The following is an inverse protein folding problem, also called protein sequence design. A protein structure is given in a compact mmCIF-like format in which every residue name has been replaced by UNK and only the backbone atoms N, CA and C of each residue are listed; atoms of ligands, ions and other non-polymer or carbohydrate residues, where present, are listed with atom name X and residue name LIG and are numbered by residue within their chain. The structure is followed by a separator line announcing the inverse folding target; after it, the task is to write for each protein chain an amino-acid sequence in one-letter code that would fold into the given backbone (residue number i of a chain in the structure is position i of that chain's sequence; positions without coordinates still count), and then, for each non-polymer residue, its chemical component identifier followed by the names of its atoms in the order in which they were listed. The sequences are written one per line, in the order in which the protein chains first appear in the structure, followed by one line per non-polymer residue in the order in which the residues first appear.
data_IF_873929591938
#
_entry.id   IF_873929591938
#
_cell.length_a   1.000
_cell.length_b   1.000
_cell.length_c   1.000
_cell.angle_alpha   90.00
_cell.angle_beta   90.00
_cell.angle_gamma   90.00
#
_symmetry.space_group_name_H-M   'P 1'
#
loop_
_entity.id
_entity.type
_entity.pdbx_description
1 polymer ?
#
# COMPACT_ATOMS: atom_id res chain seq x y z
N UNK A 1 -66.26 19.45 -21.30
CA UNK A 1 -64.79 19.86 -21.66
C UNK A 1 -63.61 18.72 -20.67
N UNK A 2 -63.27 17.94 -21.78
CA UNK A 2 -61.40 18.28 -21.67
C UNK A 2 -61.00 18.50 -20.65
N UNK A 3 -59.91 18.40 -20.60
CA UNK A 3 -58.32 17.56 -20.90
C UNK A 3 -57.91 17.01 -19.89
N UNK A 4 -57.69 15.21 -19.17
CA UNK A 4 -56.27 14.96 -19.77
C UNK A 4 -54.94 15.15 -18.46
N UNK A 5 -54.76 13.92 -18.36
CA UNK A 5 -54.07 13.11 -17.21
C UNK A 5 -52.68 13.53 -17.66
N UNK A 6 -51.10 13.80 -16.32
CA UNK A 6 -49.88 13.35 -16.74
C UNK A 6 -49.47 12.29 -15.88
N UNK A 7 -48.77 11.32 -15.99
CA UNK A 7 -47.96 10.43 -15.11
C UNK A 7 -46.47 10.96 -15.33
N UNK A 8 -45.39 11.00 -14.25
CA UNK A 8 -44.37 11.23 -14.28
C UNK A 8 -43.81 9.66 -14.42
N UNK A 9 -43.34 9.07 -14.98
CA UNK A 9 -42.38 7.62 -15.39
C UNK A 9 -41.48 8.21 -15.37
N UNK A 10 -40.22 7.97 -14.16
CA UNK A 10 -38.93 8.33 -14.00
C UNK A 10 -38.67 7.20 -15.65
N UNK A 11 -37.79 7.93 -16.54
CA UNK A 11 -36.64 7.24 -17.45
C UNK A 11 -35.48 7.02 -17.45
N UNK A 12 -34.68 6.22 -17.34
CA UNK A 12 -33.13 5.85 -16.79
C UNK A 12 -33.12 6.36 -18.56
N UNK A 13 -32.53 6.91 -18.69
CA UNK A 13 -31.54 7.52 -19.82
C UNK A 13 -30.04 6.73 -20.40
N UNK A 14 -30.31 5.39 -20.65
CA UNK A 14 -29.05 5.14 -21.02
C UNK A 14 -28.19 5.94 -22.47
N UNK A 15 -27.75 6.67 -21.99
CA UNK A 15 -26.65 7.53 -23.02
C UNK A 15 -26.50 5.83 -24.23
N UNK A 16 -26.60 6.04 -25.44
CA UNK A 16 -26.60 5.29 -26.49
C UNK A 16 -24.92 5.92 -26.78
N UNK A 17 -24.31 5.31 -27.44
CA UNK A 17 -23.04 5.62 -27.87
C UNK A 17 -23.70 5.86 -28.94
N UNK A 18 -23.74 7.06 -29.95
CA UNK A 18 -23.73 7.39 -30.89
C UNK A 18 -22.28 7.16 -31.90
N UNK A 19 -21.87 6.50 -32.29
CA UNK A 19 -21.60 6.03 -33.44
C UNK A 19 -22.04 6.60 -34.98
N UNK A 20 -20.81 7.83 -34.96
CA UNK A 20 -20.15 8.59 -35.68
C UNK A 20 -19.16 7.45 -36.58
N UNK A 21 -19.83 6.56 -38.13
CA UNK A 21 -19.23 6.27 -39.17
C UNK A 21 -18.67 6.82 -39.66
N UNK A 22 -17.33 7.24 -39.26
CA UNK A 22 -16.45 8.08 -40.08
C UNK A 22 -15.83 6.64 -41.20
N UNK A 23 -15.69 7.31 -42.37
CA UNK A 23 -14.82 6.52 -43.53
C UNK A 23 -14.05 6.19 -43.07
N UNK A 24 -13.46 5.13 -42.40
CA UNK A 24 -12.22 4.42 -42.01
C UNK A 24 -11.60 3.99 -43.26
N UNK A 25 -10.19 4.61 -43.65
CA UNK A 25 -9.63 4.14 -44.78
C UNK A 25 -8.98 2.79 -43.77
N UNK A 26 -8.80 1.29 -44.54
CA UNK A 26 -9.06 -0.16 -44.15
C UNK A 26 -7.66 -0.23 -43.14
N UNK A 27 -7.00 0.84 -43.38
CA UNK A 27 -5.53 0.03 -42.77
C UNK A 27 -5.34 1.75 -41.68
N UNK A 28 -6.71 2.39 -41.28
CA UNK A 28 -6.56 3.52 -39.79
C UNK A 28 -7.54 3.07 -38.72
N UNK A 29 -6.70 3.40 -37.59
CA UNK A 29 -7.42 2.41 -36.23
C UNK A 29 -7.78 4.28 -35.63
N UNK A 30 -9.40 4.48 -35.24
CA UNK A 30 -9.92 5.09 -34.21
C UNK A 30 -10.14 5.20 -32.89
N UNK A 31 -9.55 5.31 -31.92
CA UNK A 31 -10.25 5.12 -30.74
C UNK A 31 -10.25 6.34 -29.90
N UNK A 32 -10.98 7.19 -28.70
CA UNK A 32 -10.62 7.72 -27.58
C UNK A 32 -10.57 7.00 -26.37
N UNK A 33 -9.49 7.15 -25.30
CA UNK A 33 -9.12 6.72 -24.39
C UNK A 33 -9.42 8.08 -23.48
N UNK A 34 -10.03 8.51 -22.21
CA UNK A 34 -9.83 9.52 -21.30
C UNK A 34 -9.81 10.88 -22.48
N UNK A 35 -9.14 11.50 -22.23
CA UNK A 35 -9.37 12.65 -22.69
C UNK A 35 -8.19 12.94 -24.28
N UNK A 36 -7.59 11.46 -24.38
CA UNK A 36 -6.80 11.22 -25.64
C UNK A 36 -7.58 10.83 -26.91
N UNK A 37 -6.86 11.18 -28.38
CA UNK A 37 -7.52 10.66 -29.46
C UNK A 37 -6.47 9.84 -29.59
N UNK A 38 -6.48 8.80 -30.21
CA UNK A 38 -5.53 7.61 -30.62
C UNK A 38 -6.11 7.43 -32.43
N UNK A 39 -5.18 7.78 -33.38
CA UNK A 39 -5.91 7.69 -34.66
C UNK A 39 -4.59 7.51 -35.74
N UNK A 40 -4.14 6.60 -36.67
CA UNK A 40 -3.43 6.33 -37.13
C UNK A 40 -3.31 4.84 -37.42
N UNK A 41 -2.18 4.03 -38.45
CA UNK A 41 -2.29 2.64 -38.51
C UNK A 41 -2.07 2.41 -37.29
N UNK A 42 -2.17 1.14 -37.17
CA UNK A 42 -1.75 -0.10 -36.15
C UNK A 42 -0.51 0.27 -35.12
N UNK A 43 1.05 0.46 -36.23
CA UNK A 43 2.18 0.62 -36.34
C UNK A 43 2.27 2.09 -35.47
N UNK A 44 1.57 3.08 -35.55
CA UNK A 44 1.37 3.89 -35.28
C UNK A 44 0.70 4.11 -33.61
N UNK A 45 -0.23 3.79 -33.57
CA UNK A 45 -0.90 3.87 -32.26
C UNK A 45 0.24 2.67 -31.24
N UNK A 46 0.62 1.40 -31.77
CA UNK A 46 1.66 0.60 -30.72
C UNK A 46 2.80 1.34 -30.00
N UNK A 47 3.12 2.46 -31.24
CA UNK A 47 4.54 2.96 -31.17
C UNK A 47 3.94 4.13 -30.07
N UNK A 48 3.25 4.69 -30.24
CA UNK A 48 2.02 5.82 -29.33
C UNK A 48 1.76 5.14 -27.91
N UNK A 49 1.18 3.79 -27.61
CA UNK A 49 1.21 3.12 -26.55
C UNK A 49 2.50 2.85 -25.87
N UNK A 50 3.73 2.33 -26.58
CA UNK A 50 4.96 2.10 -25.92
C UNK A 50 5.71 3.27 -25.04
N UNK A 51 5.32 4.30 -25.76
CA UNK A 51 5.69 5.47 -25.53
C UNK A 51 5.08 6.11 -24.05
N UNK A 52 3.63 5.95 -24.21
CA UNK A 52 3.12 5.71 -22.37
C UNK A 52 3.56 5.02 -21.47
N UNK A 53 3.92 3.36 -22.14
CA UNK A 53 4.36 2.61 -21.58
C UNK A 53 5.92 2.76 -20.22
N UNK A 54 6.56 3.12 -21.82
CA UNK A 54 7.51 3.60 -20.98
C UNK A 54 8.14 4.84 -20.42
N UNK A 55 6.73 5.63 -20.19
CA UNK A 55 6.85 7.24 -19.47
C UNK A 55 7.83 6.78 -17.84
N UNK A 56 8.98 7.83 -17.68
CA UNK A 56 9.38 7.51 -16.52
C UNK A 56 8.58 7.43 -14.91
N UNK A 57 7.48 7.87 -14.94
CA UNK A 57 6.54 7.73 -13.60
C UNK A 57 6.30 6.10 -13.77
N UNK A 58 5.93 5.85 -14.41
CA UNK A 58 6.06 4.35 -14.34
C UNK A 58 7.35 3.22 -13.89
N UNK A 59 8.13 3.66 -13.89
CA UNK A 59 9.67 2.94 -13.79
C UNK A 59 9.50 2.28 -12.29
N UNK A 60 8.70 2.49 -11.34
CA UNK A 60 8.74 2.06 -9.99
C UNK A 60 7.17 1.35 -10.07
N UNK A 61 7.52 0.39 -11.00
CA UNK A 61 5.74 -0.46 -10.72
C UNK A 61 7.10 -1.88 -10.81
N UNK A 62 5.39 -2.39 -9.21
CA UNK A 62 6.38 -4.05 -9.09
C UNK A 62 6.82 -4.84 -9.88
N UNK A 63 7.32 -5.69 -10.11
CA UNK A 63 7.45 -6.70 -11.26
C UNK A 63 5.97 -7.62 -11.61
N UNK A 64 5.62 -8.09 -10.66
CA UNK A 64 4.43 -8.96 -10.68
C UNK A 64 3.02 -7.82 -11.79
N UNK A 65 2.80 -6.58 -11.64
CA UNK A 65 2.43 -5.42 -11.96
C UNK A 65 2.82 -5.04 -13.98
N UNK A 66 3.84 -5.52 -13.18
CA UNK A 66 5.09 -4.75 -14.80
C UNK A 66 4.35 -5.88 -15.99
N UNK A 67 4.97 -7.32 -14.77
CA UNK A 67 4.39 -8.68 -15.99
C UNK A 67 2.71 -8.89 -16.43
N UNK A 68 1.88 -8.20 -15.77
CA UNK A 68 0.33 -8.16 -16.29
C UNK A 68 0.66 -6.98 -17.43
N UNK A 69 0.76 -5.54 -17.51
CA UNK A 69 1.02 -5.18 -18.19
C UNK A 69 1.51 -5.10 -19.59
N UNK A 70 2.92 -6.12 -19.04
CA UNK A 70 4.02 -6.34 -20.43
C UNK A 70 3.07 -7.64 -21.29
N UNK A 71 2.08 -8.36 -20.66
CA UNK A 71 1.36 -9.57 -21.50
C UNK A 71 -0.06 -8.77 -21.75
N UNK A 72 -0.80 -7.52 -21.56
CA UNK A 72 -2.00 -6.91 -21.67
C UNK A 72 -1.05 -5.78 -23.19
N UNK A 73 0.00 -5.41 -23.20
CA UNK A 73 0.75 -4.63 -24.23
C UNK A 73 1.09 -5.65 -25.44
N UNK A 74 1.33 -7.07 -25.09
CA UNK A 74 1.88 -7.99 -26.06
C UNK A 74 0.44 -8.25 -26.90
N UNK A 75 -0.34 -8.92 -25.87
CA UNK A 75 -1.68 -8.85 -27.01
C UNK A 75 -2.31 -8.15 -27.23
N UNK A 76 -2.24 -6.52 -27.31
CA UNK A 76 -2.32 -5.74 -28.55
C UNK A 76 -1.53 -5.57 -29.86
N UNK A 77 -0.05 -5.77 -28.89
CA UNK A 77 1.03 -5.73 -30.60
C UNK A 77 0.62 -6.80 -31.09
N UNK A 78 0.14 -8.07 -31.00
CA UNK A 78 -0.04 -9.48 -31.85
C UNK A 78 -1.44 -9.27 -32.70
N UNK A 79 -2.62 -8.33 -32.30
CA UNK A 79 -3.74 -8.52 -32.76
C UNK A 79 -3.58 -7.44 -34.16
N UNK A 80 -3.94 -8.68 -35.32
CA UNK A 80 -4.22 -7.88 -36.84
C UNK A 80 -5.48 -7.21 -37.07
N UNK A 81 -6.79 -7.56 -36.12
CA UNK A 81 -7.98 -7.85 -36.36
C UNK A 81 -8.55 -6.44 -35.24
N UNK A 82 -8.61 -5.17 -36.38
CA UNK A 82 -9.20 -3.78 -36.11
C UNK A 82 -9.98 -3.51 -34.34
N UNK A 83 -11.40 -4.62 -34.55
CA UNK A 83 -12.06 -4.19 -33.36
C UNK A 83 -11.23 -5.31 -32.12
N UNK A 84 -10.51 -5.61 -32.44
CA UNK A 84 -9.91 -6.86 -30.97
C UNK A 84 -8.74 -5.98 -31.12
N UNK A 85 -7.99 -5.23 -31.45
CA UNK A 85 -6.86 -4.51 -31.24
C UNK A 85 -7.25 -3.24 -30.56
N UNK A 86 -8.40 -2.29 -30.88
CA UNK A 86 -9.12 -1.47 -30.20
C UNK A 86 -9.52 -2.08 -28.68
N UNK A 87 -10.19 -3.46 -28.49
CA UNK A 87 -10.64 -3.55 -27.58
C UNK A 87 -9.57 -3.84 -26.30
N UNK A 88 -8.06 -4.48 -27.16
CA UNK A 88 -7.03 -4.93 -26.13
C UNK A 88 -6.68 -3.61 -25.51
N UNK A 89 -6.25 -2.52 -26.75
CA UNK A 89 -5.73 -1.05 -26.29
C UNK A 89 -6.04 -0.39 -25.78
N UNK A 90 -7.62 -0.47 -24.87
CA UNK A 90 -8.13 -0.23 -24.19
C UNK A 90 -8.14 -1.08 -22.65
N UNK A 91 -8.18 -2.14 -22.71
CA UNK A 91 -7.60 -3.02 -22.03
C UNK A 91 -6.32 -2.89 -21.08
N UNK A 92 -5.20 -2.79 -21.87
CA UNK A 92 -4.09 -2.04 -21.67
C UNK A 92 -3.68 -0.55 -20.90
N UNK A 93 -4.73 0.22 -21.46
CA UNK A 93 -4.96 1.49 -20.96
C UNK A 93 -5.48 1.84 -19.82
N UNK A 94 -6.83 0.65 -19.76
CA UNK A 94 -7.09 0.79 -18.27
C UNK A 94 -6.38 0.21 -17.31
N UNK A 95 -6.02 -1.12 -17.34
CA UNK A 95 -4.58 -1.71 -16.44
C UNK A 95 -3.74 -0.26 -16.11
N UNK A 96 -2.91 0.11 -16.74
CA UNK A 96 -1.87 0.97 -16.80
C UNK A 96 -2.21 2.32 -15.59
N UNK A 97 -3.64 3.03 -16.41
CA UNK A 97 -4.29 3.89 -15.40
C UNK A 97 -4.82 3.49 -14.02
N UNK A 98 -5.36 2.03 -14.10
CA UNK A 98 -5.46 2.00 -12.76
C UNK A 98 -4.45 1.84 -11.67
N UNK A 99 -3.34 1.45 -12.32
CA UNK A 99 -2.01 1.51 -11.64
C UNK A 99 -1.51 3.27 -11.06
N UNK A 100 -1.87 4.01 -11.87
CA UNK A 100 -2.06 5.64 -11.27
C UNK A 100 -2.77 6.08 -10.40
N UNK A 101 -4.53 5.69 -10.18
CA UNK A 101 -5.35 5.15 -9.11
C UNK A 101 -4.57 4.68 -7.89
N UNK A 102 -4.00 3.96 -8.12
CA UNK A 102 -3.69 2.60 -6.91
C UNK A 102 -2.22 3.33 -6.40
N UNK A 103 -1.36 4.30 -6.64
CA UNK A 103 -0.47 4.70 -6.22
C UNK A 103 -0.67 5.92 -5.71
N UNK A 104 -2.15 6.98 -5.47
CA UNK A 104 -2.35 7.85 -5.06
C UNK A 104 -3.08 7.21 -3.81
N UNK A 105 -4.06 6.17 -3.86
CA UNK A 105 -4.32 5.59 -2.85
C UNK A 105 -3.52 4.61 -1.83
N UNK A 106 -3.02 4.02 -2.35
CA UNK A 106 -1.76 3.54 -1.74
C UNK A 106 -0.84 4.56 -0.61
N UNK A 107 -0.56 5.54 -1.03
CA UNK A 107 0.16 6.69 -0.64
C UNK A 107 -0.59 7.26 0.11
N UNK A 108 -1.67 7.66 -0.21
CA UNK A 108 -2.46 8.36 0.86
C UNK A 108 -2.70 7.41 2.34
N UNK A 109 -3.36 6.05 1.95
CA UNK A 109 -3.15 5.26 3.15
C UNK A 109 -2.36 4.65 3.88
N UNK A 110 -1.11 4.80 3.51
CA UNK A 110 0.51 4.62 4.05
C UNK A 110 0.81 5.74 4.90
N UNK A 111 0.52 7.52 4.26
CA UNK A 111 0.58 8.49 5.36
C UNK A 111 -0.21 8.76 6.55
N UNK A 112 -1.69 8.22 5.99
CA UNK A 112 -2.38 7.89 7.50
C UNK A 112 -1.74 6.93 8.51
N UNK A 113 -1.61 5.69 7.84
CA UNK A 113 -0.72 4.94 8.73
C UNK A 113 0.52 5.72 9.37
N UNK A 114 1.29 5.96 8.75
CA UNK A 114 2.40 6.69 9.23
C UNK A 114 2.13 7.90 10.14
N UNK A 115 1.24 8.41 10.24
CA UNK A 115 0.42 9.06 10.92
C UNK A 115 -0.17 9.49 12.15
N UNK A 116 -0.72 7.75 12.03
CA UNK A 116 -1.72 7.37 13.02
C UNK A 116 -0.23 6.49 14.04
N UNK A 117 0.71 5.83 13.43
CA UNK A 117 1.38 5.35 14.48
C UNK A 117 2.37 6.51 15.22
N UNK A 118 2.70 7.92 14.47
CA UNK A 118 4.20 8.69 15.23
C UNK A 118 3.19 8.99 16.51
N UNK A 119 1.47 9.59 16.04
CA UNK A 119 0.85 9.99 17.25
C UNK A 119 0.13 8.79 18.69
N UNK A 120 0.85 7.55 18.34
CA UNK A 120 0.43 6.60 19.44
C UNK A 120 1.64 6.09 19.99
N UNK A 121 2.88 6.37 19.52
CA UNK A 121 4.42 6.02 19.73
C UNK A 121 4.84 5.88 21.04
N UNK A 122 4.39 7.45 21.53
CA UNK A 122 4.92 7.24 23.30
C UNK A 122 3.25 6.75 24.34
N UNK A 123 2.38 6.54 23.53
CA UNK A 123 1.74 5.97 24.87
C UNK A 123 1.78 4.10 24.50
N UNK A 124 2.39 3.56 23.48
CA UNK A 124 2.73 1.98 23.08
C UNK A 124 4.20 2.39 24.00
N UNK A 125 5.17 3.46 23.43
CA UNK A 125 6.16 3.19 24.83
C UNK A 125 6.12 3.26 26.10
N UNK A 126 5.38 3.84 26.90
CA UNK A 126 4.58 4.08 27.84
C UNK A 126 3.96 2.37 28.34
N UNK A 127 3.16 1.84 27.82
CA UNK A 127 2.59 0.89 27.80
C UNK A 127 3.85 -0.42 27.71
N UNK A 128 4.56 -0.40 27.16
CA UNK A 128 5.65 -1.87 26.76
C UNK A 128 6.46 -1.55 28.01
N UNK A 129 7.17 0.01 28.21
CA UNK A 129 7.99 -0.15 29.69
C UNK A 129 7.39 -0.45 30.84
N UNK A 130 6.05 -0.44 31.24
CA UNK A 130 5.28 -0.67 32.14
C UNK A 130 5.26 -2.52 32.28
N UNK A 131 5.10 -3.12 31.12
CA UNK A 131 5.11 -4.36 30.88
C UNK A 131 6.29 -4.85 31.38
N UNK A 132 7.71 -4.58 30.69
CA UNK A 132 8.70 -4.77 30.86
C UNK A 132 8.98 -4.84 32.56
N UNK A 133 8.81 -3.50 33.17
CA UNK A 133 8.84 -3.21 34.84
C UNK A 133 7.96 -4.24 35.51
N UNK A 134 7.09 -4.90 35.27
CA UNK A 134 5.84 -5.74 35.63
C UNK A 134 6.58 -7.39 36.00
N UNK A 135 7.25 -7.70 34.29
CA UNK A 135 7.81 -8.75 34.40
C UNK A 135 9.43 -8.47 35.12
N UNK A 136 10.21 -7.97 35.35
CA UNK A 136 11.13 -7.28 36.36
C UNK A 136 10.82 -7.63 37.43
N UNK A 137 9.73 -7.11 38.20
CA UNK A 137 9.49 -7.17 39.15
C UNK A 137 8.98 -8.80 39.63
N UNK A 138 7.90 -9.56 39.08
CA UNK A 138 7.66 -10.77 39.13
C UNK A 138 8.84 -11.73 38.94
N UNK A 139 9.91 -11.91 38.40
CA UNK A 139 11.20 -12.30 38.66
C UNK A 139 11.44 -12.46 39.31
N UNK A 140 12.12 -10.94 40.19
CA UNK A 140 12.81 -10.25 41.18
C UNK A 140 12.41 -10.64 42.68
N UNK A 141 10.63 -10.61 42.68
CA UNK A 141 10.07 -11.40 43.64
C UNK A 141 10.37 -12.81 43.46
N UNK A 142 9.95 -13.75 42.41
CA UNK A 142 10.38 -15.19 42.59
C UNK A 142 11.84 -15.40 43.37
N UNK A 143 12.70 -15.06 42.51
CA UNK A 143 13.83 -15.13 42.98
C UNK A 143 14.37 -15.13 44.70
N UNK A 144 14.17 -13.76 45.12
CA UNK A 144 14.09 -13.74 46.33
C UNK A 144 13.06 -14.41 47.28
N UNK A 145 12.03 -15.12 47.12
CA UNK A 145 10.45 -15.54 48.10
C UNK A 145 11.09 -16.80 47.98
N UNK A 146 11.65 -17.58 46.49
CA UNK A 146 11.67 -18.98 46.11
C UNK A 146 12.57 -19.20 45.22
N UNK A 147 13.80 -19.17 45.50
CA UNK A 147 15.07 -19.09 44.51
C UNK A 147 15.42 -20.61 44.16
N UNK A 148 14.48 -21.43 44.89
CA UNK A 148 14.59 -22.92 43.99
C UNK A 148 13.38 -23.37 43.05
N UNK A 149 12.43 -22.81 42.88
CA UNK A 149 11.63 -22.95 41.61
C UNK A 149 12.21 -22.43 40.46
N UNK A 150 13.20 -23.10 39.95
CA UNK A 150 13.87 -23.40 38.85
C UNK A 150 13.14 -23.02 37.71
N UNK A 151 11.76 -23.64 37.70
CA UNK A 151 10.96 -23.64 36.61
C UNK A 151 10.42 -22.06 35.86
N UNK A 152 10.07 -22.00 37.53
CA UNK A 152 9.06 -20.71 37.57
C UNK A 152 10.34 -19.39 37.12
N UNK A 153 11.01 -19.43 37.89
CA UNK A 153 12.69 -18.29 37.17
C UNK A 153 12.86 -18.46 35.95
N UNK A 154 13.09 -19.58 34.93
CA UNK A 154 13.19 -19.68 33.77
C UNK A 154 11.79 -19.28 32.99
N UNK A 155 10.71 -19.52 33.31
CA UNK A 155 9.70 -18.63 32.39
C UNK A 155 9.34 -17.09 32.74
N UNK A 156 9.54 -16.60 33.65
CA UNK A 156 9.76 -15.34 33.91
C UNK A 156 10.83 -14.77 33.66
N UNK A 157 11.99 -15.10 33.19
CA UNK A 157 13.30 -15.20 32.37
C UNK A 157 12.94 -14.61 30.98
N UNK A 158 12.12 -15.91 30.51
CA UNK A 158 11.81 -15.53 28.98
C UNK A 158 10.92 -14.22 29.12
N UNK A 159 9.75 -14.27 29.58
CA UNK A 159 8.90 -13.44 29.70
C UNK A 159 9.48 -11.80 29.71
N UNK A 160 10.47 -11.57 30.91
CA UNK A 160 11.32 -10.48 30.94
C UNK A 160 11.80 -10.39 29.20
N UNK A 161 13.13 -11.26 28.60
CA UNK A 161 13.37 -11.11 27.29
C UNK A 161 12.51 -10.53 26.81
N UNK A 162 11.25 -11.05 26.72
CA UNK A 162 10.49 -10.78 25.95
C UNK A 162 9.84 -9.76 25.29
N UNK A 163 9.08 -8.75 26.70
CA UNK A 163 9.28 -7.42 27.06
C UNK A 163 10.14 -6.38 26.99
N UNK A 164 11.60 -6.67 27.44
CA UNK A 164 12.69 -5.78 26.85
C UNK A 164 12.86 -5.73 25.72
N UNK A 165 12.80 -6.97 23.96
CA UNK A 165 12.98 -6.97 23.11
C UNK A 165 11.71 -5.88 22.96
N UNK A 166 10.56 -6.32 22.96
CA UNK A 166 9.57 -5.47 22.64
C UNK A 166 9.90 -4.01 22.41
N UNK A 167 10.08 -3.59 24.20
CA UNK A 167 10.50 -1.90 24.07
C UNK A 167 11.81 -1.67 23.49
N UNK A 168 12.45 -2.35 23.38
CA UNK A 168 14.04 -1.70 22.43
C UNK A 168 13.84 -1.69 20.60
N UNK A 169 13.23 -2.60 20.39
CA UNK A 169 12.67 -2.49 19.00
C UNK A 169 11.75 -1.71 18.89
N UNK A 170 10.61 -1.19 20.22
CA UNK A 170 9.92 -0.06 19.49
C UNK A 170 10.47 1.30 19.81
N UNK A 171 11.58 1.85 20.72
CA UNK A 171 12.26 2.16 20.58
C UNK A 171 12.82 3.10 19.57
N UNK A 172 13.81 1.82 19.10
CA UNK A 172 14.41 1.87 17.38
C UNK A 172 13.48 2.51 16.73
N UNK A 173 12.44 1.91 16.59
CA UNK A 173 11.39 2.10 15.28
C UNK A 173 10.86 3.76 15.76
N UNK A 174 10.61 4.29 17.06
CA UNK A 174 10.06 5.78 17.42
C UNK A 174 11.46 6.39 16.96
N UNK A 175 12.58 6.31 16.97
CA UNK A 175 13.68 6.80 16.63
C UNK A 175 13.31 7.21 15.35
N UNK A 176 13.34 6.35 14.26
CA UNK A 176 12.73 6.36 12.81
C UNK A 176 11.85 7.52 12.63
N UNK A 177 10.60 6.86 13.28
CA UNK A 177 9.43 7.84 12.54
C UNK A 177 9.42 9.20 13.60
N UNK A 178 10.44 9.51 14.37
CA UNK A 178 9.92 10.90 15.23
C UNK A 178 10.70 11.49 13.97
N UNK A 179 11.78 11.22 13.22
CA UNK A 179 12.89 12.18 12.12
C UNK A 179 11.35 12.00 10.79
N UNK A 180 10.72 10.92 10.28
CA UNK A 180 9.53 11.44 9.45
C UNK A 180 8.77 13.05 9.58
N UNK A 181 8.52 12.99 8.45
CA UNK A 181 7.91 14.49 8.08
C UNK A 181 6.65 13.80 7.39
N UNK A 182 5.58 13.61 7.61
CA UNK A 182 4.19 13.14 7.24
C UNK A 182 4.01 13.34 6.11
N UNK A 183 3.99 15.10 5.40
CA UNK A 183 3.55 15.33 4.09
C UNK A 183 4.83 14.63 2.96
N UNK A 184 5.77 14.28 3.43
CA UNK A 184 7.12 14.00 2.28
C UNK A 184 7.20 12.73 2.60
N UNK A 185 7.53 11.78 4.08
CA UNK A 185 8.12 10.93 3.80
C UNK A 185 7.70 9.73 2.75
N UNK A 186 6.41 9.58 2.25
CA UNK A 186 5.87 8.51 1.12
C UNK A 186 6.34 9.05 -0.23
N UNK A 187 6.43 10.65 -0.46
CA UNK A 187 6.91 11.42 -1.74
C UNK A 187 8.58 11.14 -2.12
N UNK A 188 8.93 11.29 -0.79
CA UNK A 188 10.00 11.10 -0.65
C UNK A 188 10.51 10.29 -0.18
N UNK A 189 10.75 9.11 0.06
CA UNK A 189 11.25 7.69 1.33
C UNK A 189 12.36 7.97 0.89
N UNK A 190 12.93 7.29 2.48
CA UNK A 190 13.77 6.60 2.98
C UNK A 190 14.16 5.60 2.19
N UNK A 191 15.37 5.14 2.49
CA UNK A 191 15.59 3.73 2.24
C UNK A 191 14.46 2.64 2.85
N UNK A 192 13.98 2.69 4.46
CA UNK A 192 13.42 1.95 5.10
C UNK A 192 11.91 1.91 4.49
N UNK A 193 11.74 2.85 3.96
CA UNK A 193 10.05 3.11 3.30
C UNK A 193 10.21 2.46 1.97
N UNK A 194 11.23 2.76 0.91
CA UNK A 194 11.27 2.26 -0.16
C UNK A 194 11.41 1.05 0.10
N UNK A 195 12.23 0.40 0.68
CA UNK A 195 12.13 -0.96 0.84
C UNK A 195 10.92 -1.71 1.28
N UNK A 196 9.99 -1.03 2.39
CA UNK A 196 8.53 -1.26 2.33
C UNK A 196 7.56 -1.21 1.30
N UNK A 197 7.73 -0.26 0.86
CA UNK A 197 6.97 0.10 -0.40
C UNK A 197 7.16 -1.03 -1.68
N UNK A 198 8.16 -1.26 -1.66
CA UNK A 198 8.53 -2.78 -2.59
C UNK A 198 7.76 -3.48 -2.28
N UNK A 199 8.02 -4.40 -1.01
CA UNK A 199 7.72 -5.69 -0.61
C UNK A 199 6.00 -5.74 -0.26
N UNK A 200 5.53 -4.69 0.02
CA UNK A 200 3.93 -4.31 -0.13
C UNK A 200 3.31 -4.20 -1.27
N UNK A 201 4.00 -3.32 -2.29
CA UNK A 201 2.71 -2.50 -3.30
C UNK A 201 1.86 -3.95 -4.12
N UNK A 202 2.74 -5.17 -4.62
CA UNK A 202 2.29 -6.29 -5.50
C UNK A 202 0.66 -6.47 -4.50
N UNK A 203 0.76 -6.89 -3.09
CA UNK A 203 -0.40 -7.37 -2.21
C UNK A 203 -1.05 -6.39 -2.28
N UNK A 204 -0.81 -4.71 -1.81
CA UNK A 204 -1.97 -3.84 -1.50
C UNK A 204 -2.86 -3.38 -2.85
N UNK A 205 -2.08 -3.97 -4.09
CA UNK A 205 -2.43 -3.45 -5.74
C UNK A 205 -3.81 -4.99 -5.60
N UNK A 206 -3.72 -5.74 -5.07
CA UNK A 206 -4.37 -6.74 -5.34
C UNK A 206 -5.53 -6.81 -4.39
N UNK A 207 -5.57 -5.78 -3.22
CA UNK A 207 -6.53 -5.31 -2.19
C UNK A 207 -7.34 -4.48 -2.81
N UNK A 208 -6.62 -3.38 -3.78
CA UNK A 208 -7.44 -2.27 -4.56
C UNK A 208 -8.03 -2.75 -5.56
N UNK A 209 -7.25 -3.90 -6.38
CA UNK A 209 -8.45 -4.31 -7.46
C UNK A 209 -9.54 -5.01 -7.17
N UNK A 210 -9.65 -5.92 -5.82
CA UNK A 210 -10.71 -6.27 -5.37
C UNK A 210 -11.65 -5.27 -4.70
N UNK A 211 -10.94 -4.19 -4.53
CA UNK A 211 -12.37 -3.62 -4.06
C UNK A 211 -11.82 -2.92 -2.62
N UNK A 212 -11.31 -3.92 -2.36
CA UNK A 212 -10.67 -3.98 -0.92
C UNK A 212 -10.18 -2.47 0.07
N UNK A 213 -10.47 -1.50 -0.46
CA UNK A 213 -10.04 -0.18 -0.16
C UNK A 213 -9.79 0.20 1.57
N UNK A 214 -10.95 -0.22 1.99
CA UNK A 214 -11.10 -0.19 3.47
C UNK A 214 -10.13 -1.36 4.12
N UNK A 215 -9.74 -2.04 3.86
CA UNK A 215 -8.78 -3.34 4.32
C UNK A 215 -7.10 -2.36 4.30
N UNK A 216 -6.98 -1.51 3.42
CA UNK A 216 -5.66 -1.18 3.01
C UNK A 216 -4.70 -0.71 3.97
N UNK A 217 -5.25 0.37 5.02
CA UNK A 217 -5.40 1.15 5.61
C UNK A 217 -4.44 0.35 7.02
N UNK A 218 -5.51 -1.00 7.38
CA UNK A 218 -5.62 -1.78 8.51
C UNK A 218 -4.32 -2.70 8.25
N UNK A 219 -4.54 -3.28 6.95
CA UNK A 219 -3.17 -4.09 6.24
C UNK A 219 -1.55 -3.70 6.72
N UNK A 220 -1.73 -2.15 6.06
CA UNK A 220 -0.37 -1.42 5.99
C UNK A 220 -0.05 -1.29 7.36
N UNK A 221 -0.61 -1.14 8.25
CA UNK A 221 -0.89 -0.62 9.39
C UNK A 221 0.38 -2.15 10.33
N UNK A 222 -0.07 -3.30 10.35
CA UNK A 222 0.39 -4.29 10.35
C UNK A 222 1.84 -4.64 10.36
N UNK A 223 1.38 -4.68 9.03
CA UNK A 223 2.98 -4.94 7.82
C UNK A 223 4.44 -3.90 8.53
N UNK A 224 3.98 -2.65 7.97
CA UNK A 224 4.95 -1.61 8.60
C UNK A 224 5.27 -2.11 10.49
N UNK A 225 4.06 -2.22 10.95
CA UNK A 225 4.96 -2.36 12.14
C UNK A 225 6.08 -3.75 12.48
N UNK A 226 5.27 -4.63 12.00
CA UNK A 226 6.64 -5.85 11.85
C UNK A 226 7.63 -5.81 11.00
N UNK A 227 7.39 -5.10 10.03
CA UNK A 227 9.11 -4.88 9.03
C UNK A 227 9.57 -4.20 9.42
N UNK A 228 9.30 -3.22 10.19
CA UNK A 228 9.96 -1.84 11.44
C UNK A 228 10.63 -2.47 12.98
N UNK A 229 9.63 -3.60 13.33
CA UNK A 229 10.15 -4.90 14.25
C UNK A 229 11.13 -5.76 13.84
N UNK A 230 11.13 -6.27 12.36
CA UNK A 230 11.88 -7.20 12.26
C UNK A 230 13.08 -6.39 11.61
N UNK A 231 13.37 -5.84 11.08
CA UNK A 231 14.40 -4.37 10.89
C UNK A 231 15.36 -3.95 12.10
N UNK A 232 14.86 -3.60 13.42
CA UNK A 232 15.34 -3.28 14.39
C UNK A 232 15.99 -4.55 15.31
N UNK A 233 15.59 -6.27 14.50
CA UNK A 233 16.15 -6.92 15.63
C UNK A 233 17.81 -7.43 15.81
N UNK A 234 18.47 -6.77 14.63
CA UNK A 234 20.07 -7.23 14.51
C UNK A 234 20.92 -5.39 14.54
N UNK A 235 20.16 -4.25 15.12
CA UNK A 235 20.62 -3.25 15.27
C UNK A 235 20.60 -2.63 16.50
N UNK A 236 19.41 -3.23 17.52
CA UNK A 236 19.23 -3.30 18.92
C UNK A 236 20.07 -3.58 20.17
N UNK A 237 20.58 -2.67 21.16
CA UNK A 237 21.22 -3.73 22.35
C UNK A 237 20.56 -3.49 22.66
N UNK A 238 20.53 -4.80 23.97
CA UNK A 238 19.53 -4.92 24.97
C UNK A 238 19.98 -4.56 26.30
N UNK A 239 21.20 -3.86 26.14
CA UNK A 239 21.69 -3.42 27.39
C UNK A 239 21.94 -2.12 27.46
N UNK A 240 21.62 -1.73 26.80
CA UNK A 240 21.78 0.01 26.60
C UNK A 240 20.09 0.46 26.22
N UNK A 241 19.64 0.55 27.67
CA UNK A 241 18.07 1.27 27.53
C UNK A 241 17.92 2.33 28.89
N UNK A 242 17.11 2.98 28.84
CA UNK A 242 17.13 3.28 29.93
C UNK A 242 15.20 3.70 30.03
N UNK A 243 15.10 3.44 31.45
CA UNK A 243 13.86 3.57 32.15
C UNK A 243 13.28 4.79 32.08
N UNK A 244 12.40 5.24 31.11
CA UNK A 244 11.51 6.94 31.37
C UNK A 244 10.24 7.25 31.96
N UNK A 245 9.53 5.96 32.74
CA UNK A 245 8.37 6.19 33.17
C UNK A 245 8.54 6.29 34.64
N UNK A 246 9.44 5.57 35.47
CA UNK A 246 9.47 4.93 37.00
C UNK A 246 8.76 5.62 37.70
N UNK A 247 8.99 7.58 37.72
CA UNK A 247 8.65 8.25 38.88
C UNK A 247 6.96 8.80 38.02
N UNK A 248 6.06 7.61 37.57
CA UNK A 248 4.85 8.02 36.88
C UNK A 248 3.95 7.01 37.35
N UNK A 249 4.28 6.30 38.64
CA UNK A 249 3.62 5.11 38.68
C UNK A 249 3.53 5.56 40.74
#
# INVERSE_FOLDING_TARGET
MKFLIFFYIFSFAYSGYMQDVDEISPNTYKFRYRLKVFKGSRLEITAQLRAIKNDPKYAGIPEEIQLELNNLFEKVKNQAFPKQYRKNAISFLNALYTYDEFVIVYNDALQKVIKKLKKDIKYIDFKLERQFTKSKIALDRVKLEDSTNQKEIVRLGEDLQKSQIRLVCHRWMQKKFENYQVSTVVKEPDQLIKEFKKTEAAKVFLLFKEKKTAEIENYLEHQIIDFFYTKSIPEIDLDKFELRYINKI
#
